data_IF_001556812569
#
_entry.id   IF_001556812569
#
_cell.length_a   1.000
_cell.length_b   1.000
_cell.length_c   1.000
_cell.angle_alpha   90.00
_cell.angle_beta   90.00
_cell.angle_gamma   90.00
#
_symmetry.space_group_name_H-M   'P 1'
#
loop_
_entity.id
_entity.type
_entity.pdbx_description
1 polymer ?
#
# COMPACT_ATOMS: atom_id res chain seq x y z
N UNK A 1 -3.93 10.09 10.89
CA UNK A 1 -2.84 9.32 12.76
C UNK A 1 -1.62 9.33 12.04
N UNK A 2 -0.62 9.65 12.98
CA UNK A 2 0.74 9.97 13.29
C UNK A 2 1.50 8.72 12.22
N UNK A 3 1.28 7.31 12.09
CA UNK A 3 1.37 6.02 11.29
C UNK A 3 1.50 6.48 9.96
N UNK A 4 0.58 7.38 9.47
CA UNK A 4 0.02 7.21 8.11
C UNK A 4 1.31 8.62 7.64
N UNK A 5 1.23 9.93 8.57
CA UNK A 5 2.27 10.60 8.20
C UNK A 5 3.78 10.01 7.89
N UNK A 6 4.13 9.34 8.85
CA UNK A 6 5.51 8.56 9.11
C UNK A 6 5.35 7.82 8.03
N UNK A 7 4.87 6.62 7.26
CA UNK A 7 4.95 6.45 6.09
C UNK A 7 5.04 7.36 5.12
N UNK A 8 4.04 8.08 4.83
CA UNK A 8 4.35 9.15 3.82
C UNK A 8 5.50 9.54 3.34
N UNK A 9 6.23 10.05 4.77
CA UNK A 9 7.67 10.31 4.86
C UNK A 9 8.89 8.98 4.11
N UNK A 10 8.47 8.39 4.76
CA UNK A 10 8.94 6.55 4.73
C UNK A 10 9.00 6.44 3.05
N UNK A 11 7.84 6.52 2.29
CA UNK A 11 8.06 6.28 0.88
C UNK A 11 8.64 7.19 0.03
N UNK A 12 8.62 8.62 0.62
CA UNK A 12 9.83 9.56 -0.01
C UNK A 12 10.79 8.87 0.12
N UNK A 13 11.62 8.84 1.22
CA UNK A 13 12.55 8.16 1.89
C UNK A 13 13.02 6.71 0.46
N UNK A 14 11.91 5.73 0.52
CA UNK A 14 12.32 4.77 -0.56
C UNK A 14 12.44 5.20 -1.87
N UNK A 15 11.46 6.67 -2.53
CA UNK A 15 11.97 7.05 -3.71
C UNK A 15 13.37 7.51 -4.25
N UNK A 16 13.86 7.81 -3.07
CA UNK A 16 14.99 8.49 -3.06
C UNK A 16 16.09 6.68 -2.60
N UNK A 17 15.59 5.61 -2.82
CA UNK A 17 16.73 4.56 -2.24
C UNK A 17 17.15 4.32 -1.32
N UNK A 18 16.41 5.27 -0.43
CA UNK A 18 17.44 5.34 1.48
C UNK A 18 16.78 4.60 2.08
N UNK A 19 17.15 3.17 1.69
CA UNK A 19 16.66 1.64 2.65
C UNK A 19 16.44 2.24 3.80
N UNK A 20 17.71 2.78 4.45
CA UNK A 20 17.63 2.94 6.14
C UNK A 20 16.89 3.72 6.50
N UNK A 21 16.38 4.56 6.11
CA UNK A 21 15.61 6.01 6.63
C UNK A 21 14.13 5.48 6.38
N UNK A 22 14.04 5.08 5.30
CA UNK A 22 12.88 3.85 4.61
C UNK A 22 12.00 2.87 6.45
N UNK A 23 13.54 2.06 6.16
CA UNK A 23 13.11 0.93 7.59
C UNK A 23 13.15 1.56 8.71
N UNK A 24 13.47 2.30 9.08
CA UNK A 24 13.74 3.04 10.35
C UNK A 24 12.07 3.63 10.75
N UNK A 25 11.46 4.19 9.60
CA UNK A 25 10.31 5.23 9.46
C UNK A 25 9.26 4.12 9.52
N UNK A 26 9.24 3.01 8.79
CA UNK A 26 7.73 2.13 8.81
C UNK A 26 8.39 1.55 10.44
N UNK A 27 9.21 1.24 11.10
CA UNK A 27 9.09 0.53 12.05
C UNK A 27 8.86 1.48 13.14
N UNK A 28 9.30 2.76 13.36
CA UNK A 28 8.55 3.75 14.17
C UNK A 28 6.91 4.01 14.23
N UNK A 29 7.02 3.70 12.50
CA UNK A 29 5.56 4.24 11.91
C UNK A 29 3.98 2.74 12.91
N UNK A 30 5.05 1.46 12.66
CA UNK A 30 4.64 0.55 13.05
C UNK A 30 3.98 0.31 14.84
N UNK A 31 5.36 1.05 15.60
CA UNK A 31 4.89 1.25 16.70
C UNK A 31 3.39 2.27 17.37
N UNK A 32 3.31 2.72 16.30
CA UNK A 32 1.57 3.41 16.18
C UNK A 32 0.61 2.56 15.62
N UNK A 33 0.95 1.96 14.41
CA UNK A 33 0.26 0.79 13.59
C UNK A 33 1.08 -0.12 13.23
N UNK A 34 0.56 -1.14 13.82
CA UNK A 34 1.45 -2.02 13.44
C UNK A 34 1.12 -2.81 11.26
N UNK A 35 -0.14 -2.39 10.72
CA UNK A 35 -0.47 -2.50 9.58
C UNK A 35 0.73 -1.94 8.66
N UNK A 36 1.32 -0.54 9.15
CA UNK A 36 2.35 -0.19 8.72
C UNK A 36 3.44 -0.73 7.98
N UNK A 37 3.80 -1.81 8.80
CA UNK A 37 4.72 -3.08 8.14
C UNK A 37 3.93 -3.75 6.72
N UNK A 38 3.34 -3.04 6.45
CA UNK A 38 2.76 -3.64 4.75
C UNK A 38 3.89 -3.02 3.82
N UNK A 39 3.96 -1.68 4.41
CA UNK A 39 4.91 -1.03 2.97
C UNK A 39 6.47 -1.62 3.15
N UNK A 40 7.05 -3.02 3.76
CA UNK A 40 8.14 -3.46 3.84
C UNK A 40 7.81 -4.05 2.31
N UNK A 41 6.86 -4.48 2.11
CA UNK A 41 6.37 -5.53 1.04
C UNK A 41 6.79 -4.74 -0.33
N UNK A 42 5.95 -3.45 -0.17
CA UNK A 42 5.67 -2.86 -1.22
C UNK A 42 7.33 -2.74 -1.70
N UNK A 43 8.27 -1.97 -0.78
CA UNK A 43 9.84 -1.67 -0.87
C UNK A 43 10.78 -2.89 -1.62
N UNK A 44 9.97 -4.04 -1.12
CA UNK A 44 10.64 -5.45 -1.92
C UNK A 44 10.19 -5.90 -3.12
N UNK A 45 8.66 -5.33 -3.77
CA UNK A 45 8.00 -5.49 -4.76
C UNK A 45 8.78 -4.31 -5.70
N UNK A 46 9.30 -3.40 -5.04
CA UNK A 46 9.47 -2.13 -5.97
C UNK A 46 11.42 -1.96 -6.02
N UNK A 47 12.30 -3.19 -5.71
CA UNK A 47 13.63 -3.25 -5.57
C UNK A 47 14.17 -4.18 -6.36
N UNK A 48 12.94 -5.51 -6.62
CA UNK A 48 13.66 -6.61 -6.79
C UNK A 48 13.31 -6.73 -8.26
N UNK A 49 14.26 -7.10 -8.93
CA UNK A 49 14.31 -7.13 -10.52
C UNK A 49 14.19 -9.39 -10.58
N UNK A 50 13.96 -9.69 -9.80
CA UNK A 50 14.33 -11.38 -9.87
C UNK A 50 12.66 -11.71 -9.21
N UNK A 51 12.35 -12.42 -9.93
CA UNK A 51 10.33 -12.63 -9.84
C UNK A 51 10.49 -13.43 -8.20
N UNK A 52 11.70 -14.76 -8.65
CA UNK A 52 11.95 -15.60 -7.74
C UNK A 52 11.81 -15.19 -6.16
N UNK A 53 12.88 -13.94 -5.49
CA UNK A 53 13.18 -13.49 -4.94
C UNK A 53 11.86 -12.56 -4.00
N UNK A 54 10.86 -11.85 -5.05
CA UNK A 54 9.69 -11.20 -4.78
C UNK A 54 8.76 -12.64 -4.22
N UNK A 55 8.65 -13.39 -4.72
CA UNK A 55 8.01 -14.78 -4.50
C UNK A 55 8.56 -14.78 -2.63
N UNK A 56 9.62 -15.47 -2.44
CA UNK A 56 10.42 -15.48 -1.58
C UNK A 56 10.11 -14.60 -0.40
N UNK A 57 10.35 -13.40 -0.73
CA UNK A 57 9.96 -12.30 0.38
C UNK A 57 8.71 -11.48 0.82
N UNK A 58 7.22 -12.43 -0.46
CA UNK A 58 6.10 -12.56 -0.10
C UNK A 58 5.77 -13.52 0.57
N UNK A 59 6.48 -14.20 0.65
CA UNK A 59 6.41 -15.57 1.26
C UNK A 59 6.32 -14.96 3.14
N UNK A 60 8.12 -14.92 2.66
CA UNK A 60 8.32 -14.25 4.24
C UNK A 60 7.30 -13.34 5.36
N UNK A 61 7.14 -12.20 4.03
CA UNK A 61 6.32 -11.16 5.01
C UNK A 61 4.76 -11.67 5.44
N UNK A 62 4.17 -12.84 4.35
CA UNK A 62 3.35 -13.33 5.10
C UNK A 62 3.08 -13.95 6.07
N UNK A 63 4.20 -14.85 6.25
CA UNK A 63 4.71 -15.62 7.54
C UNK A 63 5.05 -14.99 8.71
N UNK A 64 5.57 -13.78 8.21
CA UNK A 64 5.50 -12.79 9.71
C UNK A 64 4.59 -12.35 10.15
N UNK A 65 4.20 -11.49 9.05
CA UNK A 65 2.51 -11.26 9.46
C UNK A 65 1.67 -11.95 9.49
N UNK A 66 1.60 -13.48 9.08
CA UNK A 66 1.08 -14.55 10.08
C UNK A 66 1.43 -14.68 11.74
N UNK A 67 2.32 -14.77 12.19
CA UNK A 67 3.19 -15.15 13.41
C UNK A 67 2.99 -13.44 14.10
N UNK A 68 3.02 -12.45 13.89
CA UNK A 68 2.59 -11.47 14.43
C UNK A 68 1.40 -10.79 14.45
N UNK A 69 0.01 -11.01 13.86
CA UNK A 69 -0.98 -10.93 13.71
C UNK A 69 -2.12 -12.18 13.90
N UNK A 70 -1.86 -13.34 13.51
CA UNK A 70 -2.96 -14.27 13.61
C UNK A 70 -2.82 -15.49 14.51
N UNK A 71 -1.63 -15.73 15.37
CA UNK A 71 -1.17 -16.35 16.46
C UNK A 71 -2.05 -16.41 17.89
N UNK A 72 -2.19 -14.81 18.20
CA UNK A 72 -2.98 -14.93 19.21
C UNK A 72 -4.45 -14.54 19.19
N UNK A 73 -4.51 -13.33 17.76
CA UNK A 73 -5.82 -12.77 17.92
C UNK A 73 -6.89 -13.10 16.76
N UNK A 74 -6.66 -14.17 16.12
CA UNK A 74 -7.18 -14.89 14.71
C UNK A 74 -8.40 -14.81 15.41
N UNK A 75 -9.26 -15.47 16.17
CA UNK A 75 -10.12 -15.92 16.52
C UNK A 75 -11.08 -14.34 16.99
N UNK A 76 -10.58 -13.63 17.28
CA UNK A 76 -11.06 -12.02 17.65
C UNK A 76 -10.84 -11.22 16.39
N UNK A 77 -10.18 -11.32 15.39
CA UNK A 77 -9.84 -10.60 14.61
C UNK A 77 -11.00 -11.31 13.43
N UNK A 78 -10.97 -12.57 13.40
CA UNK A 78 -12.30 -12.79 12.40
C UNK A 78 -13.66 -12.39 12.72
N UNK A 79 -13.40 -12.77 14.02
CA UNK A 79 -15.23 -12.30 14.81
C UNK A 79 -15.38 -10.71 14.53
N UNK A 80 -14.17 -9.90 14.79
CA UNK A 80 -14.64 -8.61 14.55
C UNK A 80 -14.94 -7.75 13.29
N UNK A 81 -13.71 -8.71 12.27
CA UNK A 81 -13.85 -7.94 10.92
C UNK A 81 -15.07 -8.91 9.98
N UNK A 82 -15.21 -10.08 10.18
CA UNK A 82 -15.50 -11.19 8.93
C UNK A 82 -17.30 -11.23 9.83
N UNK A 83 -17.49 -11.30 10.88
CA UNK A 83 -18.91 -11.51 11.76
C UNK A 83 -19.66 -10.90 12.11
N UNK A 84 -19.14 -9.54 12.81
CA UNK A 84 -19.54 -8.23 13.38
C UNK A 84 -20.14 -7.37 11.93
N UNK A 85 -19.62 -7.95 10.60
CA UNK A 85 -20.07 -6.63 9.19
C UNK A 85 -19.31 -5.13 9.64
N UNK A 86 -18.70 -4.72 10.42
CA UNK A 86 -18.19 -3.50 10.14
C UNK A 86 -18.01 -2.73 9.41
N UNK A 87 -19.54 -2.31 8.72
CA UNK A 87 -18.98 -1.28 7.29
C UNK A 87 -18.39 0.16 7.72
N UNK A 88 -17.27 0.41 7.07
CA UNK A 88 -16.91 1.36 7.26
C UNK A 88 -18.11 2.61 6.56
N UNK A 89 -18.22 3.36 6.93
CA UNK A 89 -19.27 4.20 5.71
C UNK A 89 -18.12 5.40 5.00
N UNK A 90 -17.94 5.20 4.04
CA UNK A 90 -16.99 6.12 2.90
C UNK A 90 -15.40 5.09 2.63
N UNK A 91 -15.88 4.05 3.16
CA UNK A 91 -14.75 3.20 2.70
C UNK A 91 -14.94 2.98 0.77
N UNK A 92 -15.57 3.02 0.49
CA UNK A 92 -15.81 3.14 -1.26
C UNK A 92 -15.57 3.99 -2.00
N UNK A 93 -15.60 5.37 -1.45
CA UNK A 93 -15.15 6.59 -2.00
C UNK A 93 -13.80 6.98 -1.59
N UNK A 94 -13.18 6.41 -0.43
CA UNK A 94 -11.41 6.66 -0.72
C UNK A 94 -11.21 5.45 -1.37
N UNK A 95 -11.44 4.24 -1.12
CA UNK A 95 -10.78 3.17 -1.84
C UNK A 95 -11.01 3.63 -3.38
N UNK A 96 -12.17 4.58 -3.94
CA UNK A 96 -12.36 4.69 -5.29
C UNK A 96 -11.36 5.79 -5.97
N UNK A 97 -11.43 6.99 -4.73
CA UNK A 97 -10.05 7.94 -4.81
C UNK A 97 -9.17 7.43 -5.28
N UNK A 98 -8.38 6.78 -4.87
CA UNK A 98 -6.99 5.94 -5.15
C UNK A 98 -7.46 5.14 -6.54
N UNK A 99 -8.04 4.58 -6.84
CA UNK A 99 -8.76 3.78 -8.40
C UNK A 99 -8.23 4.61 -9.33
N UNK A 100 -8.61 5.82 -9.53
CA UNK A 100 -8.53 6.79 -10.68
C UNK A 100 -6.87 7.42 -10.91
N UNK A 101 -6.28 7.91 -10.19
CA UNK A 101 -5.24 7.69 -10.36
C UNK A 101 -3.64 6.53 -10.43
N UNK A 102 -4.67 5.26 -9.69
CA UNK A 102 -4.09 4.26 -10.51
C UNK A 102 -3.94 3.26 -11.82
N UNK A 103 -5.03 4.23 -12.30
CA UNK A 103 -5.78 3.97 -13.60
C UNK A 103 -5.16 4.64 -14.25
N UNK A 104 -4.50 5.69 -14.03
CA UNK A 104 -4.14 7.15 -15.24
C UNK A 104 -2.48 6.09 -15.59
N UNK A 105 -2.27 5.97 -14.22
CA UNK A 105 -0.79 4.98 -14.54
C UNK A 105 -0.23 4.35 -14.85
N UNK A 106 -1.43 3.13 -15.01
CA UNK A 106 -1.11 1.96 -15.85
C UNK A 106 -1.89 1.98 -17.06
N UNK A 107 -2.51 3.06 -17.68
CA UNK A 107 -3.11 3.14 -19.01
C UNK A 107 -1.83 4.21 -19.66
N UNK A 108 -1.06 5.01 -18.69
CA UNK A 108 -0.11 6.02 -19.53
C UNK A 108 1.04 5.62 -18.85
N UNK A 109 1.65 4.61 -18.58
CA UNK A 109 2.81 4.70 -18.02
C UNK A 109 4.17 5.85 -18.67
N UNK A 110 4.33 5.92 -19.93
CA UNK A 110 4.99 6.39 -20.35
C UNK A 110 5.24 7.69 -20.47
N UNK A 111 4.05 8.71 -19.72
CA UNK A 111 3.95 10.09 -19.47
C UNK A 111 4.30 10.53 -18.82
N UNK A 112 4.78 9.45 -17.41
CA UNK A 112 5.25 10.10 -16.25
C UNK A 112 6.87 9.62 -16.01
N UNK A 113 7.76 10.69 -16.34
CA UNK A 113 9.18 11.14 -16.00
C UNK A 113 9.78 10.34 -14.87
N UNK A 114 9.58 9.09 -14.64
CA UNK A 114 9.71 8.38 -13.52
C UNK A 114 11.04 7.73 -13.35
N UNK A 115 12.31 8.13 -13.10
CA UNK A 115 13.01 6.78 -12.77
C UNK A 115 12.94 5.14 -13.07
N UNK A 116 13.75 4.59 -13.27
CA UNK A 116 13.56 2.96 -13.43
C UNK A 116 12.68 2.19 -11.86
N UNK A 117 13.27 2.60 -10.79
CA UNK A 117 12.75 2.31 -9.23
C UNK A 117 11.78 3.07 -9.33
N UNK A 118 11.36 4.20 -9.14
CA UNK A 118 9.97 5.27 -9.17
C UNK A 118 9.08 4.26 -9.99
N UNK A 119 9.10 4.17 -11.13
CA UNK A 119 8.09 3.56 -12.41
C UNK A 119 7.59 2.33 -11.92
N UNK A 120 8.58 1.34 -11.23
CA UNK A 120 8.30 -0.01 -10.65
C UNK A 120 7.93 0.63 -9.52
N UNK A 121 8.07 1.56 -8.30
CA UNK A 121 7.41 1.22 -7.14
C UNK A 121 6.00 1.87 -7.12
N UNK A 122 5.77 2.97 -8.12
CA UNK A 122 4.31 3.37 -8.45
C UNK A 122 3.39 2.75 -9.32
N UNK A 123 3.73 1.46 -10.01
CA UNK A 123 3.16 0.80 -10.81
C UNK A 123 2.80 -0.66 -10.26
N UNK A 124 3.74 -0.97 -9.12
CA UNK A 124 3.00 -1.71 -7.80
C UNK A 124 2.10 -1.08 -7.02
N UNK A 125 2.50 0.27 -6.53
CA UNK A 125 1.31 1.04 -5.65
C UNK A 125 -0.03 0.94 -6.91
N UNK A 126 0.09 1.23 -7.51
CA UNK A 126 -1.31 1.05 -8.88
C UNK A 126 -2.12 -0.05 -8.66
N UNK A 127 -1.49 -1.15 -9.14
CA UNK A 127 -1.47 -2.49 -8.78
C UNK A 127 -2.30 -3.07 -7.38
N UNK A 128 -1.74 -2.59 -6.21
CA UNK A 128 -2.17 -2.83 -5.23
C UNK A 128 -3.38 -2.24 -5.24
N UNK A 129 -3.61 -1.17 -5.46
CA UNK A 129 -4.84 0.30 -5.42
C UNK A 129 -5.49 -0.63 -5.78
N UNK A 130 -5.71 -1.06 -7.18
CA UNK A 130 -6.91 -1.98 -8.20
C UNK A 130 -7.02 -3.26 -7.53
N UNK A 131 -6.18 -3.82 -6.87
CA UNK A 131 -6.57 -5.16 -5.93
C UNK A 131 -7.59 -4.82 -4.82
N UNK A 132 -6.77 -3.98 -4.13
CA UNK A 132 -7.74 -3.34 -2.72
C UNK A 132 -8.95 -2.87 -3.20
N UNK A 133 -9.44 -2.45 -4.27
CA UNK A 133 -10.89 -1.81 -4.40
C UNK A 133 -11.84 -3.14 -4.98
N UNK A 134 -10.92 -4.20 -5.68
CA UNK A 134 -11.73 -5.24 -6.10
C UNK A 134 -12.06 -6.15 -5.13
N UNK A 135 -11.03 -6.32 -3.77
CA UNK A 135 -11.14 -6.60 -2.46
C UNK A 135 -12.39 -6.19 -1.83
N UNK A 136 -12.74 -5.06 -2.09
CA UNK A 136 -13.75 -4.29 -1.09
C UNK A 136 -15.11 -4.24 -2.09
N UNK A 137 -14.85 -4.50 -3.21
CA UNK A 137 -16.10 -5.29 -3.43
C UNK A 137 -16.47 -6.98 -3.63
N UNK A 138 -15.67 -7.63 -3.30
CA UNK A 138 -15.75 -9.09 -2.96
C UNK A 138 -15.95 -9.23 -1.85
N UNK A 139 -15.37 -8.53 -0.49
CA UNK A 139 -15.43 -8.87 0.47
C UNK A 139 -16.22 -7.73 1.32
N UNK A 140 -16.72 -8.38 2.64
CA UNK A 140 -17.46 -8.03 3.88
C UNK A 140 -17.02 -7.01 4.45
N UNK A 141 -15.07 -7.48 4.19
CA UNK A 141 -14.20 -6.42 5.37
C UNK A 141 -13.60 -5.58 5.09
N UNK A 142 -14.84 -4.34 4.45
CA UNK A 142 -14.55 -2.94 4.01
C UNK A 142 -13.62 -2.48 4.92
N UNK A 143 -13.82 -2.41 6.40
CA UNK A 143 -13.19 -1.41 7.43
C UNK A 143 -11.26 -2.09 6.83
N UNK A 144 -11.03 -3.56 6.68
CA UNK A 144 -9.58 -3.70 7.10
C UNK A 144 -9.23 -3.08 5.66
N UNK A 145 -10.05 -3.26 4.47
CA UNK A 145 -9.70 -2.67 3.07
C UNK A 145 -8.84 -1.07 2.80
N UNK A 146 -9.97 -0.50 3.95
CA UNK A 146 -10.35 0.88 4.07
C UNK A 146 -8.89 1.65 4.56
N UNK A 147 -8.22 0.47 5.48
CA UNK A 147 -7.51 1.29 6.12
C UNK A 147 -5.93 0.49 5.56
N UNK A 148 -6.21 -0.40 5.09
CA UNK A 148 -5.03 -0.85 4.04
C UNK A 148 -4.96 0.24 3.00
N UNK A 149 -5.62 0.85 2.15
CA UNK A 149 -5.82 1.71 1.23
C UNK A 149 -5.52 3.05 2.19
N UNK A 150 -5.61 3.20 2.79
CA UNK A 150 -4.64 4.58 3.59
C UNK A 150 -2.96 4.89 3.29
N UNK A 151 -2.37 4.30 3.65
CA UNK A 151 -1.16 3.53 3.24
C UNK A 151 -0.55 3.91 1.80
N UNK A 152 -1.56 3.89 0.90
CA UNK A 152 -1.31 3.82 -0.69
C UNK A 152 -1.67 5.43 -0.85
N UNK A 153 -2.17 6.35 -0.59
CA UNK A 153 -2.49 7.79 -0.68
C UNK A 153 -1.62 8.38 -1.19
N UNK A 154 -0.45 8.17 -0.78
CA UNK A 154 0.49 9.24 -2.17
C UNK A 154 0.66 9.10 -3.27
N UNK A 155 0.34 7.54 -3.79
CA UNK A 155 -0.09 8.17 -5.58
C UNK A 155 -0.94 8.96 -6.39
N UNK A 156 -2.12 9.22 -5.48
CA UNK A 156 -2.85 10.30 -5.72
C UNK A 156 -1.93 11.38 -5.50
N UNK A 157 -1.29 12.01 -4.27
CA UNK A 157 -0.27 13.21 -4.66
C UNK A 157 0.26 13.39 -5.84
N UNK A 158 1.52 12.28 -5.67
CA UNK A 158 2.10 11.98 -6.90
C UNK A 158 1.58 11.93 -8.32
N UNK A 159 0.80 11.11 -8.99
CA UNK A 159 -0.16 11.30 -9.80
C UNK A 159 -0.99 12.47 -10.15
N UNK A 160 -1.40 13.35 -9.88
CA UNK A 160 -2.12 14.32 -9.47
C UNK A 160 -1.00 15.76 -9.61
N UNK A 161 0.16 15.86 -9.08
CA UNK A 161 0.73 16.38 -9.47
C UNK A 161 1.81 16.52 -10.96
N UNK A 162 1.74 15.31 -11.29
CA UNK A 162 2.00 15.77 -12.66
C UNK A 162 0.93 16.00 -14.29
N UNK A 163 -0.15 15.57 -13.30
CA UNK A 163 -1.43 15.87 -14.07
C UNK A 163 -1.04 17.27 -15.17
N UNK A 164 -1.19 18.15 -14.82
CA UNK A 164 -0.50 19.34 -15.59
C UNK A 164 0.40 19.41 -16.61
N UNK A 165 1.47 18.41 -16.51
CA UNK A 165 2.48 18.22 -17.38
C UNK A 165 1.87 16.81 -18.43
N UNK A 166 1.15 16.49 -18.01
CA UNK A 166 0.51 15.08 -19.33
C UNK A 166 -0.43 16.05 -19.74
N UNK A 167 -1.13 17.09 -19.61
CA UNK A 167 -2.35 17.84 -20.23
C UNK A 167 -2.17 18.63 -21.34
N UNK A 168 -0.24 18.93 -21.01
CA UNK A 168 0.55 20.55 -22.08
C UNK A 168 1.51 19.92 -22.67
#
# INVERSE_FOLDING_TARGET
SVAIGLSMIAIVALTKQKLFRFSLLIIIAALFHKTALILFGLAFLAASRNRLMILIALLIFVYVGYLSFLSESFGLLFQYYVLNDYQSEGAFIRVSMLLLPSLILLIWPHRFEFNTYQKNLWMWCARISVILFLLLIFTSASTAVDRLALYFLPIQMVIFSYLPEILY
#
